data_IF_300309038860
#
_entry.id   IF_300309038860
#
_cell.length_a   1.000
_cell.length_b   1.000
_cell.length_c   1.000
_cell.angle_alpha   90.00
_cell.angle_beta   90.00
_cell.angle_gamma   90.00
#
_symmetry.space_group_name_H-M   'P 1'
#
loop_
_entity.id
_entity.type
_entity.pdbx_description
1 polymer ?
#
# COMPACT_ATOMS: atom_id res chain seq x y z
N UNK A 1 -9.36 5.75 -9.51
CA UNK A 1 -11.05 6.00 -10.27
C UNK A 1 -11.52 4.37 -10.00
N UNK A 2 -11.04 3.43 -9.50
CA UNK A 2 -11.68 2.06 -8.76
C UNK A 2 -12.17 2.20 -7.55
N UNK A 3 -11.17 2.39 -6.36
CA UNK A 3 -11.67 3.22 -4.83
C UNK A 3 -12.64 4.15 -4.72
N UNK A 4 -12.65 5.49 -5.81
CA UNK A 4 -13.35 6.55 -5.73
C UNK A 4 -14.80 6.04 -6.16
N UNK A 5 -14.91 5.31 -6.88
CA UNK A 5 -16.16 5.04 -7.55
C UNK A 5 -17.30 3.85 -6.57
N UNK A 6 -16.69 3.53 -5.71
CA UNK A 6 -16.59 2.78 -4.46
C UNK A 6 -17.21 3.15 -3.10
N UNK A 7 -16.15 4.26 -2.88
CA UNK A 7 -16.69 5.13 -1.85
C UNK A 7 -15.42 5.03 -0.90
N UNK A 8 -14.14 4.13 -1.46
CA UNK A 8 -12.62 3.59 -0.86
C UNK A 8 -11.60 4.68 -1.53
N UNK A 9 -12.05 5.95 -1.33
CA UNK A 9 -10.91 6.89 -1.80
C UNK A 9 -9.15 6.12 -1.68
N UNK A 10 -8.68 6.05 -2.55
CA UNK A 10 -7.26 5.83 -2.39
C UNK A 10 -6.34 7.16 -3.30
N UNK A 11 -5.06 7.09 -2.50
CA UNK A 11 -4.15 8.25 -3.50
C UNK A 11 -3.03 7.53 -3.70
N UNK A 12 -2.74 7.69 -5.35
CA UNK A 12 -1.68 7.45 -5.71
C UNK A 12 -0.42 7.46 -5.20
N UNK A 13 1.00 6.52 -5.01
CA UNK A 13 1.86 7.12 -4.14
C UNK A 13 3.15 6.98 -5.05
N UNK A 14 3.76 7.61 -4.94
CA UNK A 14 5.11 7.08 -5.45
C UNK A 14 6.06 6.54 -4.95
N UNK A 15 7.54 5.79 -6.17
CA UNK A 15 8.14 4.67 -5.21
C UNK A 15 9.18 5.04 -5.44
N UNK A 16 10.12 5.91 -5.10
CA UNK A 16 11.24 6.97 -5.55
C UNK A 16 12.35 5.72 -5.34
N UNK A 17 13.81 5.82 -6.51
CA UNK A 17 14.70 5.27 -5.76
C UNK A 17 15.70 5.73 -4.94
N UNK A 18 15.05 6.74 -4.59
CA UNK A 18 16.06 7.64 -3.33
C UNK A 18 15.08 6.70 -1.99
N UNK A 19 14.33 6.60 -1.90
CA UNK A 19 14.16 5.27 -0.40
C UNK A 19 14.66 4.02 -0.99
N UNK A 20 14.26 3.84 -2.21
CA UNK A 20 14.71 2.18 -2.30
C UNK A 20 16.36 2.32 -1.89
N UNK A 21 16.95 3.00 -2.60
CA UNK A 21 18.12 2.90 -1.73
C UNK A 21 18.87 2.98 -0.31
N UNK A 22 18.18 3.90 0.54
CA UNK A 22 18.39 3.69 1.72
C UNK A 22 17.95 2.11 2.19
N UNK A 23 17.68 1.20 1.49
CA UNK A 23 17.26 -0.32 1.86
C UNK A 23 17.99 -1.38 1.30
N UNK A 24 19.43 -0.74 0.63
CA UNK A 24 20.41 -1.08 0.45
C UNK A 24 21.26 -2.37 1.63
N UNK A 25 21.76 -3.38 1.37
CA UNK A 25 22.14 -4.07 2.24
C UNK A 25 23.48 -4.89 1.69
N UNK A 26 24.49 -4.81 2.93
CA UNK A 26 25.95 -6.09 2.19
C UNK A 26 26.19 -6.73 2.31
N UNK A 27 24.79 -7.34 3.04
CA UNK A 27 24.54 -8.61 3.45
C UNK A 27 23.39 -9.92 3.09
N UNK A 28 22.43 -9.19 2.06
CA UNK A 28 21.19 -9.30 1.62
C UNK A 28 21.08 -8.45 0.71
N UNK A 29 20.24 -9.45 -0.02
CA UNK A 29 19.38 -8.62 -1.30
C UNK A 29 18.89 -7.28 -1.06
N UNK A 30 18.19 -7.15 -0.06
CA UNK A 30 17.67 -5.98 0.31
C UNK A 30 17.14 -6.13 1.96
N UNK A 31 16.95 -5.04 2.23
CA UNK A 31 16.46 -4.75 3.81
C UNK A 31 14.89 -4.59 3.55
N UNK A 32 13.69 -4.84 4.32
CA UNK A 32 12.93 -4.61 4.78
C UNK A 32 12.31 -3.70 4.58
N UNK A 33 13.16 -2.53 5.81
CA UNK A 33 13.51 -1.12 5.96
C UNK A 33 14.42 -0.21 5.79
N UNK A 34 14.56 0.96 5.90
CA UNK A 34 15.49 2.15 5.74
C UNK A 34 16.73 1.29 6.75
N UNK A 35 18.29 0.79 5.96
CA UNK A 35 19.16 0.46 7.46
C UNK A 35 19.53 1.40 8.36
N UNK A 36 19.14 2.33 8.44
CA UNK A 36 19.02 3.38 9.53
C UNK A 36 17.95 3.69 10.39
N UNK A 37 17.28 2.67 10.22
CA UNK A 37 16.05 2.34 11.15
C UNK A 37 15.31 3.93 10.91
N UNK A 38 15.57 4.62 9.47
CA UNK A 38 14.50 5.90 9.60
C UNK A 38 13.47 5.41 9.04
N UNK A 39 12.32 5.77 9.67
CA UNK A 39 10.32 5.91 9.09
C UNK A 39 10.26 6.33 8.11
N UNK A 40 10.95 7.66 7.78
CA UNK A 40 10.72 8.64 6.59
C UNK A 40 10.37 7.91 5.28
N UNK A 41 9.40 8.53 5.20
CA UNK A 41 8.63 7.42 3.83
C UNK A 41 8.19 5.54 3.63
N UNK A 42 8.12 5.61 5.50
CA UNK A 42 7.84 4.03 5.78
C UNK A 42 6.81 3.16 4.76
N UNK A 43 5.67 3.83 4.42
CA UNK A 43 4.58 3.13 3.54
C UNK A 43 5.50 3.17 2.42
N UNK A 44 6.21 3.88 1.93
CA UNK A 44 6.79 3.40 0.53
C UNK A 44 7.79 2.47 0.58
N UNK A 45 8.42 2.60 1.38
CA UNK A 45 9.24 1.33 1.85
C UNK A 45 8.74 -0.06 1.67
N UNK A 46 8.07 -0.02 2.57
CA UNK A 46 6.88 -1.07 2.39
C UNK A 46 6.70 -1.56 0.91
N UNK A 47 6.08 -0.83 -0.12
CA UNK A 47 6.14 -1.02 -1.49
C UNK A 47 7.17 -1.17 -2.35
N UNK A 48 8.12 -0.60 -1.81
CA UNK A 48 9.71 -1.01 -2.40
C UNK A 48 10.13 -2.12 -1.94
N UNK A 49 10.37 -2.64 -1.02
CA UNK A 49 10.29 -4.02 -0.44
C UNK A 49 9.83 -5.30 -1.52
N UNK A 50 8.28 -4.90 -1.74
CA UNK A 50 7.75 -6.20 -2.38
C UNK A 50 7.61 -5.65 -3.29
N UNK A 51 8.11 -5.41 -4.45
CA UNK A 51 8.38 -4.96 -5.50
C UNK A 51 9.55 -5.45 -5.70
N UNK A 52 10.35 -5.46 -5.57
CA UNK A 52 11.53 -6.47 -5.50
C UNK A 52 11.47 -8.10 -5.68
N UNK A 53 10.59 -8.44 -5.59
CA UNK A 53 9.73 -9.66 -5.35
C UNK A 53 9.12 -9.95 -7.26
N UNK A 54 8.53 -9.18 -7.38
CA UNK A 54 7.72 -8.91 -8.60
C UNK A 54 8.59 -9.35 -10.02
N UNK A 55 8.08 -9.93 -11.18
CA UNK A 55 9.37 -10.33 -12.11
C UNK A 55 8.94 -9.20 -12.86
N UNK A 56 9.99 -8.36 -13.64
CA UNK A 56 10.02 -7.51 -14.97
C UNK A 56 8.66 -7.34 -15.73
N UNK A 57 7.87 -6.26 -15.99
CA UNK A 57 6.74 -7.02 -16.78
C UNK A 57 5.57 -7.56 -16.34
N UNK A 58 5.72 -7.63 -15.29
CA UNK A 58 3.96 -8.23 -14.50
C UNK A 58 3.83 -7.38 -14.12
N UNK A 59 2.07 -7.06 -14.63
CA UNK A 59 1.74 -5.51 -13.84
C UNK A 59 1.47 -5.84 -12.04
N UNK A 60 1.91 -4.84 -11.32
CA UNK A 60 1.48 -4.69 -10.25
C UNK A 60 1.53 -3.79 -9.49
N UNK A 61 0.68 -3.54 -8.40
CA UNK A 61 0.21 -2.91 -7.35
C UNK A 61 0.54 -3.11 -5.60
N UNK A 62 0.57 -2.02 -5.35
CA UNK A 62 0.84 -1.97 -3.61
C UNK A 62 -0.51 -1.43 -3.17
N UNK A 63 -0.75 -1.60 -2.49
CA UNK A 63 -2.30 -0.61 -1.52
C UNK A 63 -1.74 -1.11 -0.11
N UNK A 64 -1.32 -0.18 0.34
CA UNK A 64 -1.08 0.01 1.76
C UNK A 64 -2.63 0.32 1.98
N UNK A 65 -2.97 -0.12 3.74
CA UNK A 65 -4.23 -0.27 4.63
C UNK A 65 -4.08 0.16 5.72
N UNK A 66 -3.02 0.21 6.01
CA UNK A 66 -2.84 0.84 7.79
C UNK A 66 -3.50 1.63 8.14
N UNK A 67 -4.14 2.99 7.53
CA UNK A 67 -4.69 3.92 7.96
C UNK A 67 -6.20 3.46 7.93
N UNK A 68 -6.54 3.06 6.61
CA UNK A 68 -7.95 3.10 6.17
C UNK A 68 -8.54 1.68 7.30
N UNK A 69 -8.51 0.46 7.29
CA UNK A 69 -8.48 -0.56 7.78
C UNK A 69 -9.23 -0.60 9.23
N UNK A 70 -9.00 0.35 9.87
CA UNK A 70 -9.18 0.83 11.12
C UNK A 70 -10.45 2.00 10.93
N UNK A 71 -11.43 1.63 11.64
CA UNK A 71 -12.38 2.82 11.85
C UNK A 71 -12.48 3.31 13.59
N UNK A 72 -12.13 4.48 13.97
CA UNK A 72 -12.47 4.39 15.40
C UNK A 72 -13.41 5.15 15.95
N UNK A 73 -14.28 6.11 14.87
CA UNK A 73 -14.94 6.94 15.23
C UNK A 73 -16.24 6.53 15.21
N UNK A 74 -17.50 7.43 15.56
CA UNK A 74 -18.59 7.47 15.22
C UNK A 74 -18.83 6.38 13.62
N UNK A 75 -19.80 5.63 13.45
CA UNK A 75 -20.25 5.07 12.37
C UNK A 75 -20.55 6.08 11.31
N UNK A 76 -20.25 6.35 9.94
CA UNK A 76 -20.39 6.90 9.26
C UNK A 76 -20.28 5.83 7.45
N UNK A 77 -21.23 6.11 7.01
CA UNK A 77 -21.96 5.30 5.88
C UNK A 77 -21.12 4.11 5.93
N UNK A 78 -20.43 3.62 5.00
CA UNK A 78 -20.57 2.13 5.28
C UNK A 78 -19.34 1.85 6.05
N UNK A 79 -19.05 2.58 6.69
CA UNK A 79 -18.12 2.44 8.15
C UNK A 79 -18.28 2.42 9.53
N UNK A 80 -18.70 1.16 10.07
CA UNK A 80 -18.82 1.23 11.45
C UNK A 80 -17.75 1.19 12.29
N UNK A 81 -17.51 1.31 13.18
CA UNK A 81 -16.18 1.32 14.52
C UNK A 81 -16.03 -0.49 14.23
N UNK A 82 -14.48 -0.29 14.35
CA UNK A 82 -14.05 -1.48 14.18
C UNK A 82 -13.42 -1.65 12.22
N UNK A 83 -13.37 -3.04 11.46
CA UNK A 83 -11.85 -3.12 10.82
C UNK A 83 -13.38 -2.57 9.50
N UNK A 84 -12.44 -1.94 8.67
CA UNK A 84 -13.88 -1.41 7.57
C UNK A 84 -13.93 -2.13 6.20
N UNK A 85 -12.73 -3.23 6.58
CA UNK A 85 -13.14 -4.08 5.00
C UNK A 85 -12.55 -3.53 3.66
N UNK A 86 -11.83 -2.53 4.25
CA UNK A 86 -10.62 -1.78 2.82
C UNK A 86 -9.94 -2.77 2.40
N UNK A 87 -9.42 -2.87 0.97
CA UNK A 87 -10.47 -2.40 -0.07
C UNK A 87 -10.91 -3.25 -1.01
N UNK A 88 -11.95 -4.18 0.04
CA UNK A 88 -12.87 -5.25 -0.57
C UNK A 88 -13.75 -4.94 -1.49
N UNK A 89 -14.20 -3.31 -1.56
CA UNK A 89 -14.81 -2.90 -2.75
C UNK A 89 -14.34 -2.65 -4.16
N UNK A 90 -13.17 -1.83 -3.77
CA UNK A 90 -12.29 -1.58 -4.43
C UNK A 90 -11.82 -2.74 -5.50
N UNK A 91 -11.79 -3.70 -4.81
CA UNK A 91 -10.82 -4.90 -5.42
C UNK A 91 -12.07 -5.91 -6.01
N UNK A 92 -13.48 -5.57 -5.76
CA UNK A 92 -14.49 -6.30 -6.28
C UNK A 92 -14.48 -5.77 -7.55
N UNK A 93 -14.96 -3.98 -7.51
CA UNK A 93 -14.88 -3.18 -8.35
C UNK A 93 -14.17 -3.34 -9.73
N UNK A 94 -13.11 -3.29 -9.63
CA UNK A 94 -11.93 -3.48 -10.28
C UNK A 94 -11.76 -5.44 -11.08
N UNK A 95 -12.20 -5.91 -10.77
CA UNK A 95 -12.73 -7.58 -11.04
C UNK A 95 -14.10 -7.11 -12.18
N UNK A 96 -14.89 -6.43 -11.75
CA UNK A 96 -16.22 -6.51 -12.38
C UNK A 96 -15.72 -6.29 -13.40
N UNK A 97 -14.76 -5.23 -13.42
CA UNK A 97 -14.80 -4.45 -15.07
C UNK A 97 -13.54 -5.29 -15.89
N UNK A 98 -12.53 -6.30 -15.23
CA UNK A 98 -12.00 -6.87 -15.97
C UNK A 98 -12.40 -7.58 -17.06
#
# INVERSE_FOLDING_TARGET
>A
EAGEAVGEPAWPMPLPDEIRTLMDSEVADVLQMAANMDRAGHMLQGGLFLREFVADGVPWAHIDIAGPSYHSGEATGYWVKGGTGVPVRTLLHLLEQS
#
